data_IF_518735330494
#
_entry.id   IF_518735330494
#
_cell.length_a   1.000
_cell.length_b   1.000
_cell.length_c   1.000
_cell.angle_alpha   90.00
_cell.angle_beta   90.00
_cell.angle_gamma   90.00
#
_symmetry.space_group_name_H-M   'P 1'
#
loop_
_entity.id
_entity.type
_entity.pdbx_description
1 polymer ?
#
# COMPACT_ATOMS: atom_id res chain seq x y z
N UNK A 1 -7.61 17.26 19.12
CA UNK A 1 -7.62 15.85 18.35
C UNK A 1 -7.15 15.03 18.78
N UNK A 2 -6.59 14.62 20.10
CA UNK A 2 -6.33 13.50 20.69
C UNK A 2 -8.01 12.38 21.12
N UNK A 3 -8.92 13.38 21.18
CA UNK A 3 -10.29 12.43 21.22
C UNK A 3 -10.60 12.19 20.07
N UNK A 4 -10.62 12.69 18.93
CA UNK A 4 -11.11 12.77 17.81
C UNK A 4 -10.65 10.87 17.02
N UNK A 5 -9.19 11.40 17.31
CA UNK A 5 -8.25 9.84 17.10
C UNK A 5 -8.45 8.95 17.90
N UNK A 6 -9.15 8.88 18.87
CA UNK A 6 -9.24 7.83 19.95
C UNK A 6 -10.51 7.24 19.49
N UNK A 7 -11.78 8.01 19.26
CA UNK A 7 -12.84 7.54 18.99
C UNK A 7 -13.24 6.81 17.38
N UNK A 8 -12.01 7.47 16.44
CA UNK A 8 -11.80 6.98 14.94
C UNK A 8 -11.11 5.31 15.35
N UNK A 9 -10.60 5.21 16.46
CA UNK A 9 -9.68 3.93 16.50
C UNK A 9 -10.51 3.15 17.03
N UNK A 10 -11.21 3.18 18.32
CA UNK A 10 -12.47 2.44 18.60
C UNK A 10 -13.31 2.01 17.65
N UNK A 11 -14.15 2.77 16.67
CA UNK A 11 -14.93 2.43 15.63
C UNK A 11 -14.48 1.27 14.97
N UNK A 12 -12.79 1.53 13.90
CA UNK A 12 -12.27 0.52 13.50
C UNK A 12 -12.17 -0.33 13.74
N UNK A 13 -11.57 -1.05 15.10
CA UNK A 13 -11.51 -1.78 15.94
C UNK A 13 -12.81 -2.79 15.95
N UNK A 14 -14.07 -1.94 16.45
CA UNK A 14 -15.16 -2.52 16.69
C UNK A 14 -15.69 -3.18 15.23
N UNK A 15 -15.30 -2.29 14.33
CA UNK A 15 -15.87 -2.63 12.69
C UNK A 15 -15.10 -4.37 12.35
N UNK A 16 -13.79 -3.91 12.66
CA UNK A 16 -12.73 -5.66 12.27
C UNK A 16 -13.36 -6.34 13.02
N UNK A 17 -13.58 -6.27 14.49
CA UNK A 17 -14.31 -7.69 14.70
C UNK A 17 -15.76 -8.08 14.71
N UNK A 18 -17.01 -6.88 14.06
CA UNK A 18 -17.69 -7.42 12.98
C UNK A 18 -17.60 -8.13 11.71
N UNK A 19 -16.60 -7.82 11.33
CA UNK A 19 -16.43 -7.82 9.97
C UNK A 19 -15.39 -9.57 10.37
N UNK A 20 -14.59 -10.02 11.36
CA UNK A 20 -14.22 -11.29 11.38
C UNK A 20 -15.62 -12.46 11.93
N UNK A 21 -16.50 -11.88 12.25
CA UNK A 21 -17.61 -12.97 11.76
C UNK A 21 -18.30 -12.76 10.85
N UNK A 22 -18.46 -12.68 9.81
CA UNK A 22 -18.87 -12.20 8.60
C UNK A 22 -18.25 -13.64 7.43
N UNK A 23 -18.66 -13.81 6.54
CA UNK A 23 -18.82 -15.11 5.72
C UNK A 23 -17.35 -13.98 4.76
N UNK A 24 -16.74 -14.60 4.41
CA UNK A 24 -15.51 -14.13 2.98
C UNK A 24 -15.86 -14.01 2.25
N UNK A 25 -17.19 -14.16 1.48
CA UNK A 25 -18.07 -13.33 0.13
C UNK A 25 -18.12 -12.12 0.75
N UNK A 26 -18.65 -11.61 1.97
CA UNK A 26 -19.33 -10.92 2.30
C UNK A 26 -18.35 -9.29 2.59
N UNK A 27 -17.47 -9.84 2.86
CA UNK A 27 -16.49 -9.17 3.49
C UNK A 27 -15.27 -8.08 2.25
N UNK A 28 -15.27 -9.44 1.38
CA UNK A 28 -14.46 -9.27 0.03
C UNK A 28 -15.90 -8.08 -0.97
N UNK A 29 -16.64 -8.37 -1.24
CA UNK A 29 -17.58 -8.20 -1.86
C UNK A 29 -17.98 -6.04 -0.89
N UNK A 30 -17.78 -5.89 0.44
CA UNK A 30 -17.78 -4.90 1.25
C UNK A 30 -16.55 -3.91 0.79
N UNK A 31 -15.20 -4.61 0.61
CA UNK A 31 -14.39 -4.14 0.27
C UNK A 31 -13.91 -3.28 -0.97
N UNK A 32 -14.66 -4.32 -1.75
CA UNK A 32 -14.51 -4.14 -3.16
C UNK A 32 -15.02 -2.95 -3.96
N UNK A 33 -16.49 -2.71 -3.33
CA UNK A 33 -17.42 -1.81 -3.40
C UNK A 33 -16.45 -0.42 -3.02
N UNK A 34 -16.50 -0.23 -1.35
CA UNK A 34 -15.65 0.44 -0.77
C UNK A 34 -14.26 1.27 -1.80
N UNK A 35 -13.31 0.12 -1.98
CA UNK A 35 -12.45 0.63 -3.13
C UNK A 35 -12.88 1.09 -4.27
N UNK A 36 -13.72 1.07 -5.02
CA UNK A 36 -14.18 0.94 -6.08
C UNK A 36 -14.67 2.56 -5.97
N UNK A 37 -15.61 2.97 -4.72
CA UNK A 37 -16.37 4.23 -4.62
C UNK A 37 -14.86 5.24 -4.42
N UNK A 38 -13.63 4.85 -3.91
CA UNK A 38 -12.74 5.47 -2.72
C UNK A 38 -11.71 5.82 -3.62
N UNK A 39 -11.69 4.78 -4.58
CA UNK A 39 -10.20 5.36 -5.81
C UNK A 39 -11.15 6.05 -6.90
N UNK A 40 -12.39 6.34 -6.93
CA UNK A 40 -12.75 7.63 -7.80
C UNK A 40 -12.09 9.14 -7.50
N UNK A 41 -12.48 9.05 -6.11
CA UNK A 41 -12.32 10.27 -5.33
C UNK A 41 -10.69 10.35 -5.09
N UNK A 42 -10.02 9.48 -5.01
CA UNK A 42 -8.11 9.48 -4.51
C UNK A 42 -7.83 9.37 -6.18
N UNK A 43 -6.24 9.57 -5.85
CA UNK A 43 -5.30 9.51 -7.00
C UNK A 43 -4.22 8.88 -5.80
N UNK A 44 -3.34 7.73 -6.23
CA UNK A 44 -2.14 7.34 -5.53
C UNK A 44 -1.19 8.98 -6.05
N UNK A 45 -1.41 8.71 -7.53
CA UNK A 45 -0.63 10.27 -7.59
C UNK A 45 -0.13 11.08 -6.93
N UNK A 46 -1.36 12.06 -6.73
CA UNK A 46 -1.41 13.40 -6.25
C UNK A 46 -1.43 13.09 -4.38
N UNK A 47 -1.29 11.90 -3.99
CA UNK A 47 -1.67 11.47 -2.26
C UNK A 47 0.65 10.69 -2.30
N UNK A 48 0.88 9.74 -3.22
CA UNK A 48 2.14 9.56 -2.85
C UNK A 48 2.81 9.52 -1.46
N UNK A 49 1.95 9.08 -0.73
CA UNK A 49 2.35 9.50 1.01
C UNK A 49 3.22 7.90 1.33
N UNK A 50 2.72 6.92 0.64
CA UNK A 50 3.75 5.73 0.74
C UNK A 50 5.24 5.53 0.17
N UNK A 51 5.06 6.39 -0.95
CA UNK A 51 6.12 6.65 -1.72
C UNK A 51 7.55 7.42 -0.62
N UNK A 52 6.91 8.26 0.40
CA UNK A 52 7.66 8.86 1.10
C UNK A 52 7.69 8.08 2.63
N UNK A 53 7.10 7.75 2.82
CA UNK A 53 6.70 6.68 3.99
C UNK A 53 6.97 5.53 4.03
N UNK A 54 6.94 4.83 3.34
CA UNK A 54 6.84 3.33 3.40
C UNK A 54 7.90 2.62 2.09
N UNK A 55 8.87 1.94 2.11
CA UNK A 55 9.71 1.14 1.04
C UNK A 55 8.60 -0.21 0.86
N UNK A 56 8.71 -0.39 -0.38
CA UNK A 56 7.95 -1.79 -0.64
C UNK A 56 9.33 -2.71 -0.29
N UNK A 57 8.38 -3.92 -0.80
CA UNK A 57 9.43 -5.37 -0.84
C UNK A 57 9.72 -5.51 -2.49
N UNK A 58 11.20 -5.30 -2.88
CA UNK A 58 11.34 -5.74 -4.15
C UNK A 58 12.26 -7.03 -4.46
N UNK A 59 10.76 -7.67 -5.18
CA UNK A 59 11.29 -9.03 -6.09
C UNK A 59 12.38 -8.93 -6.79
N UNK A 60 12.88 -10.26 -7.02
CA UNK A 60 14.25 -10.48 -8.06
C UNK A 60 13.40 -10.27 -9.90
N UNK A 61 12.46 -10.71 -9.89
CA UNK A 61 11.68 -10.23 -11.10
C UNK A 61 11.44 -8.68 -11.29
N UNK A 62 10.81 -7.56 -10.11
CA UNK A 62 11.32 -6.42 -9.96
C UNK A 62 12.71 -5.91 -10.15
N UNK A 63 13.59 -6.33 -9.67
CA UNK A 63 14.97 -5.70 -10.24
C UNK A 63 15.22 -5.78 -11.45
N UNK A 64 14.91 -7.10 -12.29
CA UNK A 64 15.35 -7.56 -13.55
C UNK A 64 14.55 -6.64 -14.64
N UNK A 65 13.08 -6.15 -14.13
CA UNK A 65 12.30 -5.56 -14.55
C UNK A 65 12.66 -3.95 -14.86
N UNK A 66 12.82 -3.09 -13.86
CA UNK A 66 13.62 -1.66 -13.30
C UNK A 66 14.90 -1.44 -13.73
N UNK A 67 16.03 -2.36 -13.40
CA UNK A 67 16.80 -2.54 -14.16
C UNK A 67 16.86 -2.01 -15.65
N UNK A 68 16.42 -3.00 -16.35
CA UNK A 68 16.41 -2.97 -17.84
C UNK A 68 15.64 -1.69 -17.93
N UNK A 69 14.42 -0.99 -17.55
CA UNK A 69 13.98 0.13 -18.09
C UNK A 69 14.41 1.04 -17.78
N UNK A 70 15.47 1.36 -16.90
CA UNK A 70 16.61 2.21 -16.47
C UNK A 70 17.73 2.28 -16.94
N UNK A 71 18.06 1.37 -17.63
CA UNK A 71 19.38 1.02 -18.19
C UNK A 71 20.48 0.87 -18.19
N UNK A 72 20.43 0.14 -16.54
CA UNK A 72 21.83 -0.44 -15.92
C UNK A 72 21.71 -1.94 -15.80
N UNK A 73 22.59 -2.71 -15.18
CA UNK A 73 23.03 -3.80 -14.68
C UNK A 73 22.24 -4.22 -13.41
N UNK A 74 22.01 -5.28 -13.81
CA UNK A 74 21.13 -5.65 -12.35
C UNK A 74 21.53 -5.85 -10.85
N UNK A 75 23.55 -5.51 -11.21
CA UNK A 75 24.27 -5.64 -9.83
C UNK A 75 24.31 -3.82 -9.77
N UNK A 76 24.37 -2.94 -10.19
CA UNK A 76 24.10 -1.85 -10.74
C UNK A 76 23.54 -1.32 -9.65
N UNK A 77 22.02 -1.83 -9.97
CA UNK A 77 20.60 -1.58 -9.68
C UNK A 77 20.95 -1.83 -8.02
N UNK A 78 21.00 -3.05 -7.22
CA UNK A 78 21.23 -3.58 -6.27
C UNK A 78 22.02 -2.34 -5.37
N UNK A 79 23.01 -2.12 -6.01
CA UNK A 79 23.79 -1.48 -5.43
C UNK A 79 23.80 -0.06 -4.82
N UNK A 80 23.43 0.32 -6.06
CA UNK A 80 22.95 1.86 -6.10
C UNK A 80 21.79 2.13 -5.55
N UNK A 81 20.49 1.32 -4.96
CA UNK A 81 18.95 1.79 -4.84
C UNK A 81 18.50 0.67 -3.62
N UNK A 82 19.62 -0.39 -3.99
CA UNK A 82 18.54 -1.32 -2.86
C UNK A 82 19.76 -1.85 -1.60
N UNK A 83 18.99 -2.21 -0.52
CA UNK A 83 19.71 -3.24 0.43
C UNK A 83 18.97 -4.47 0.81
N UNK A 84 20.05 -5.20 1.59
CA UNK A 84 19.16 -6.35 2.39
C UNK A 84 18.27 -5.50 3.55
N UNK A 85 16.96 -6.49 4.08
CA UNK A 85 16.72 -6.09 5.17
C UNK A 85 16.55 -7.37 6.31
N UNK A 86 16.28 -6.98 7.43
CA UNK A 86 16.30 -7.68 8.12
C UNK A 86 15.33 -9.29 8.30
N UNK A 87 14.84 -9.25 7.43
CA UNK A 87 13.76 -10.27 6.85
C UNK A 87 14.79 -11.12 5.64
N UNK A 88 15.65 -10.65 4.91
CA UNK A 88 16.46 -11.18 4.31
C UNK A 88 16.16 -10.39 2.51
N UNK A 89 15.03 -9.87 2.38
CA UNK A 89 14.20 -9.07 1.15
C UNK A 89 15.01 -7.74 1.25
N UNK A 90 15.11 -7.62 -0.42
CA UNK A 90 15.54 -6.63 -0.96
C UNK A 90 14.51 -5.43 -0.92
N UNK A 91 14.92 -4.30 -0.39
CA UNK A 91 14.08 -3.24 0.03
C UNK A 91 15.26 -2.02 -0.50
N UNK A 92 14.83 -0.56 -0.51
CA UNK A 92 15.21 0.55 -1.12
C UNK A 92 16.22 0.98 0.35
N UNK A 93 17.09 1.31 -0.13
CA UNK A 93 18.06 1.87 0.49
C UNK A 93 17.75 3.31 1.31
N UNK A 94 17.16 3.92 1.00
CA UNK A 94 16.80 5.38 1.54
C UNK A 94 15.06 5.62 1.10
N UNK A 95 14.21 6.46 1.96
CA UNK A 95 13.13 7.24 1.71
C UNK A 95 13.28 8.44 1.88
N UNK A 96 12.37 9.31 1.16
CA UNK A 96 11.62 9.27 0.17
C UNK A 96 12.17 8.50 -0.52
N UNK A 97 11.00 7.28 -1.39
CA UNK A 97 11.43 6.78 -2.81
C UNK A 97 12.45 7.36 -4.12
N UNK A 98 13.27 6.57 -4.04
CA UNK A 98 14.17 7.78 -4.97
C UNK A 98 13.47 8.13 -6.83
N UNK A 99 12.85 7.07 -7.02
CA UNK A 99 11.89 7.24 -8.14
C UNK A 99 10.55 8.18 -7.99
N UNK A 100 10.21 8.91 -6.54
CA UNK A 100 9.69 10.01 -6.40
C UNK A 100 9.61 10.99 -7.28
N UNK A 101 9.28 11.81 -7.70
CA UNK A 101 9.27 13.12 -8.46
C UNK A 101 8.73 14.31 -7.83
N UNK A 102 9.44 15.26 -7.92
CA UNK A 102 8.47 16.62 -6.95
C UNK A 102 7.05 16.86 -7.42
N UNK A 103 6.70 16.22 -8.29
CA UNK A 103 5.25 16.71 -8.55
C UNK A 103 4.43 15.57 -7.73
N UNK A 104 4.75 14.47 -7.42
CA UNK A 104 4.23 13.05 -6.67
C UNK A 104 4.51 11.89 -7.69
N UNK A 105 4.96 12.20 -8.97
CA UNK A 105 4.95 11.05 -10.11
C UNK A 105 5.70 10.06 -10.01
N UNK A 106 5.64 8.92 -10.24
CA UNK A 106 6.69 8.04 -10.09
C UNK A 106 7.58 7.83 -11.27
N UNK A 107 8.95 7.94 -11.70
CA UNK A 107 9.76 7.91 -12.67
C UNK A 107 9.24 6.57 -13.44
N UNK A 108 8.99 5.37 -12.40
CA UNK A 108 9.01 3.76 -12.92
C UNK A 108 7.81 3.40 -12.83
N UNK A 109 7.00 4.40 -12.94
CA UNK A 109 5.01 3.80 -12.59
C UNK A 109 5.12 2.52 -13.61
N UNK A 110 5.10 2.17 -14.76
CA UNK A 110 4.65 1.61 -15.55
C UNK A 110 5.51 -0.08 -15.25
N UNK A 111 6.73 -0.06 -14.79
CA UNK A 111 7.62 -0.99 -14.25
C UNK A 111 7.98 -0.98 -12.75
N UNK A 112 7.25 -0.21 -12.33
CA UNK A 112 7.10 -0.26 -10.36
C UNK A 112 7.13 -1.72 -10.29
N UNK A 113 7.46 -1.92 -8.74
CA UNK A 113 7.51 -3.26 -7.90
C UNK A 113 6.17 -3.09 -7.56
N UNK A 114 6.44 -4.92 -7.87
CA UNK A 114 4.78 -5.46 -7.66
C UNK A 114 4.20 -5.08 -6.58
N UNK A 115 4.93 -5.15 -4.79
CA UNK A 115 3.91 -4.58 -3.81
C UNK A 115 3.16 -2.96 -4.36
N UNK A 116 4.37 -2.22 -4.93
CA UNK A 116 3.55 -0.72 -5.16
C UNK A 116 2.31 -0.92 -5.94
N UNK A 117 2.25 -2.17 -6.70
CA UNK A 117 0.91 -1.95 -7.88
C UNK A 117 -0.16 -2.68 -6.96
N UNK A 118 0.07 -3.65 -5.93
CA UNK A 118 -0.74 -4.22 -5.22
C UNK A 118 -1.26 -3.72 -4.08
N UNK A 119 -0.73 -2.47 -3.22
CA UNK A 119 -1.21 -1.70 -2.19
C UNK A 119 -1.94 -0.40 -2.76
N UNK A 120 -3.13 -0.53 -1.91
CA UNK A 120 -3.23 -1.35 -0.34
C UNK A 120 -3.84 -2.55 -0.33
N UNK A 121 -3.73 -3.04 -1.16
CA UNK A 121 -4.70 -4.47 -0.83
C UNK A 121 -5.60 -4.42 -1.04
N UNK A 122 -6.52 -3.59 -1.03
CA UNK A 122 -8.08 -3.41 -0.94
C UNK A 122 -9.11 -3.92 -1.92
N UNK A 123 -8.25 -4.19 -3.15
CA UNK A 123 -9.23 -5.14 -4.46
C UNK A 123 -8.71 -6.64 -5.02
N UNK A 124 -8.44 -6.94 -3.54
CA UNK A 124 -7.63 -8.55 -3.41
C UNK A 124 -8.66 -9.61 -3.05
N UNK A 125 -8.81 -10.48 -3.46
CA UNK A 125 -9.88 -11.73 -2.86
C UNK A 125 -8.97 -11.96 -1.18
N UNK A 126 -9.93 -12.77 -0.49
CA UNK A 126 -9.91 -12.93 0.85
C UNK A 126 -9.45 -11.56 2.14
N UNK A 127 -9.92 -10.88 1.85
CA UNK A 127 -10.06 -9.44 2.39
C UNK A 127 -9.84 -9.64 4.13
N UNK A 128 -10.91 -10.23 4.35
CA UNK A 128 -11.10 -11.38 6.01
C UNK A 128 -9.27 -11.76 6.24
N UNK A 129 -8.84 -12.00 5.68
CA UNK A 129 -7.69 -12.42 6.50
C UNK A 129 -6.63 -10.99 6.41
N UNK A 130 -6.94 -9.93 5.57
CA UNK A 130 -6.04 -8.93 5.93
C UNK A 130 -6.30 -7.91 6.13
N UNK A 131 -7.35 -8.07 7.35
CA UNK A 131 -8.02 -6.81 7.87
C UNK A 131 -6.69 -6.50 8.73
N UNK A 132 -5.90 -7.07 9.69
CA UNK A 132 -4.70 -6.64 9.89
C UNK A 132 -3.74 -5.80 9.60
N UNK A 133 -3.43 -6.38 8.33
CA UNK A 133 -2.32 -5.53 7.47
C UNK A 133 -3.38 -4.22 7.08
N UNK A 134 -4.70 -4.10 6.82
CA UNK A 134 -4.89 -3.21 6.67
C UNK A 134 -5.30 -1.77 7.84
N UNK A 135 -5.42 -2.72 8.96
CA UNK A 135 -5.06 -1.66 10.12
C UNK A 135 -3.64 -1.21 10.67
N UNK A 136 -2.77 -1.99 9.58
CA UNK A 136 -1.48 -1.61 9.86
C UNK A 136 -0.65 -0.16 9.27
N UNK A 137 -1.89 -0.50 7.98
CA UNK A 137 -1.66 0.22 6.61
C UNK A 137 -2.58 1.91 6.44
N UNK A 138 -3.67 2.12 8.05
CA UNK A 138 -4.79 3.20 8.09
C UNK A 138 -3.44 4.24 8.48
N UNK A 139 -2.36 4.46 8.97
CA UNK A 139 -1.45 5.53 9.22
C UNK A 139 -0.69 6.47 8.10
N UNK A 140 -0.82 5.65 6.83
CA UNK A 140 0.34 5.68 5.41
C UNK A 140 -1.14 5.50 4.26
N UNK A 141 -1.68 5.21 4.30
CA UNK A 141 -2.53 5.33 3.10
C UNK A 141 -4.09 5.85 3.37
N UNK A 142 -4.34 7.48 3.05
CA UNK A 142 -5.62 7.81 3.45
C UNK A 142 -6.38 6.73 2.70
N UNK A 143 -6.50 6.40 1.47
CA UNK A 143 -7.58 5.79 0.95
C UNK A 143 -7.80 4.26 1.53
N UNK A 144 -7.44 3.71 2.89
CA UNK A 144 -7.77 2.48 3.39
C UNK A 144 -8.36 3.32 4.44
N UNK A 145 -8.22 4.38 5.24
CA UNK A 145 -8.89 5.31 6.18
C UNK A 145 -10.57 5.43 6.04
N UNK A 146 -9.97 5.97 4.53
CA UNK A 146 -11.55 6.03 3.89
C UNK A 146 -12.48 5.28 3.45
N UNK A 147 -12.04 3.81 2.90
CA UNK A 147 -12.15 2.40 2.86
C UNK A 147 -13.21 1.95 4.13
N UNK A 148 -12.38 2.22 5.17
CA UNK A 148 -13.05 1.66 6.53
C UNK A 148 -14.32 2.61 7.16
N UNK A 149 -14.48 3.78 6.80
CA UNK A 149 -15.40 4.81 6.95
C UNK A 149 -16.63 4.89 6.02
N UNK A 150 -16.66 4.15 4.71
CA UNK A 150 -17.41 3.85 3.75
C UNK A 150 -17.84 2.56 4.28
N UNK A 151 -17.27 1.67 4.36
CA UNK A 151 -17.65 0.13 4.80
C UNK A 151 -18.57 0.49 6.32
N UNK A 152 -18.30 1.41 7.27
CA UNK A 152 -19.48 1.23 8.26
C UNK A 152 -20.15 1.97 8.46
N UNK A 153 -20.53 2.58 7.36
CA UNK A 153 -21.88 3.18 7.15
C UNK A 153 -22.72 2.66 7.04
#
# INVERSE_FOLDING_TARGET
>A
MKKKKKVKEGKTKSLVHFLKKQSHQYVDEKFQQAHEEVFEEISCLDCANCCKTLGPRIKSSDIKRISKFIGISIKKFQHDFLKVDEDNDWVLKQLPCPFLEENNDCSIYEVRPSACRAYPHTDTWQQKKQLSLHLKNIPFCPAVEKIFEKINK
#
